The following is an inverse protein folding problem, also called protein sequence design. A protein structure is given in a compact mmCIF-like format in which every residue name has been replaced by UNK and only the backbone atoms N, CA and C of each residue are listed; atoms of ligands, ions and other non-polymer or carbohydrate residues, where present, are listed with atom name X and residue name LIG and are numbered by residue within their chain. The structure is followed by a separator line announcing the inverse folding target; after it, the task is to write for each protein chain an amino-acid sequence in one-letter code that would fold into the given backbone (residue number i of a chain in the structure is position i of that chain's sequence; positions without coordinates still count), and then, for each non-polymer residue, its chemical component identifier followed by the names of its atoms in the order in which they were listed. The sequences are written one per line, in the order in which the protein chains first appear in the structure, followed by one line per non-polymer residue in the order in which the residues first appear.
data_IF_084905204995
#
_entry.id   IF_084905204995
#
_cell.length_a   1.000
_cell.length_b   1.000
_cell.length_c   1.000
_cell.angle_alpha   90.00
_cell.angle_beta   90.00
_cell.angle_gamma   90.00
#
_symmetry.space_group_name_H-M   'P 1'
#
loop_
_entity.id
_entity.type
_entity.pdbx_description
1 polymer ?
#
# COMPACT_ATOMS: atom_id res chain seq x y z
N UNK A 1 2.23 22.65 -7.74
CA UNK A 1 1.76 21.22 -7.71
C UNK A 1 2.77 20.33 -9.03
N UNK A 2 3.72 19.72 -8.77
CA UNK A 2 4.62 19.12 -9.82
C UNK A 2 3.57 18.61 -11.28
N UNK A 3 4.12 18.62 -12.44
CA UNK A 3 3.26 17.79 -13.19
C UNK A 3 3.38 16.32 -13.22
N UNK A 4 4.69 15.98 -12.51
CA UNK A 4 5.21 14.57 -12.18
C UNK A 4 4.25 13.67 -11.12
N UNK A 5 4.26 14.58 -10.11
CA UNK A 5 3.28 14.42 -8.81
C UNK A 5 1.73 14.13 -9.59
N UNK A 6 1.04 14.89 -10.55
CA UNK A 6 -0.11 14.00 -11.37
C UNK A 6 -0.03 13.34 -11.62
N UNK A 7 1.28 12.95 -12.76
CA UNK A 7 1.57 11.71 -13.19
C UNK A 7 1.29 10.13 -12.08
N UNK A 8 1.84 10.52 -11.31
CA UNK A 8 2.12 9.36 -10.20
C UNK A 8 1.21 9.18 -9.26
N UNK A 9 0.19 9.86 -9.03
CA UNK A 9 -1.61 10.21 -8.56
C UNK A 9 -2.09 8.82 -9.44
N UNK A 10 -2.30 9.06 -10.52
CA UNK A 10 -2.93 8.31 -11.63
C UNK A 10 -2.20 6.81 -11.50
N UNK A 11 -1.12 6.68 -11.11
CA UNK A 11 -0.33 5.27 -10.94
C UNK A 11 -1.29 4.43 -9.97
N UNK A 12 -1.71 3.25 -10.32
CA UNK A 12 -2.79 2.57 -9.69
C UNK A 12 -2.13 1.17 -9.45
N UNK A 13 -2.20 0.43 -8.67
CA UNK A 13 -2.35 -1.18 -8.45
C UNK A 13 -2.81 -1.71 -9.65
N UNK A 14 -2.00 -2.55 -10.01
CA UNK A 14 -2.88 -3.29 -11.18
C UNK A 14 -3.02 -2.98 -13.05
N UNK A 15 -2.79 -1.51 -12.80
CA UNK A 15 -2.53 -0.84 -14.13
C UNK A 15 -1.76 -1.44 -15.28
N UNK A 16 -2.26 -1.68 -16.56
CA UNK A 16 -0.66 -2.13 -17.43
C UNK A 16 0.35 -1.17 -17.44
N UNK A 17 1.40 -1.37 -17.74
CA UNK A 17 2.55 -0.11 -17.91
C UNK A 17 2.14 0.49 -19.30
N UNK A 18 1.63 -0.27 -20.33
CA UNK A 18 1.83 0.36 -21.66
C UNK A 18 0.38 1.48 -21.46
N UNK A 19 0.04 1.71 -20.46
CA UNK A 19 -0.96 2.82 -20.07
C UNK A 19 -0.53 3.90 -19.73
N UNK A 20 0.50 3.46 -18.57
CA UNK A 20 1.19 4.41 -18.37
C UNK A 20 2.78 4.62 -18.92
N UNK A 21 2.57 4.29 -20.39
CA UNK A 21 3.93 4.35 -20.80
C UNK A 21 3.28 5.35 -22.18
N UNK A 22 1.61 5.41 -22.03
CA UNK A 22 1.25 6.52 -23.03
C UNK A 22 0.78 7.96 -22.04
N UNK A 23 1.18 8.15 -21.06
CA UNK A 23 0.67 9.11 -20.49
C UNK A 23 1.96 9.71 -19.32
N UNK A 24 3.14 8.81 -19.80
CA UNK A 24 4.25 9.09 -19.19
C UNK A 24 5.44 8.68 -19.85
N UNK A 25 6.81 9.56 -19.39
CA UNK A 25 7.93 9.42 -20.46
C UNK A 25 8.52 7.81 -19.95
N UNK A 26 8.97 7.07 -20.77
CA UNK A 26 9.58 5.80 -20.30
C UNK A 26 10.95 5.92 -19.44
N UNK A 27 11.57 7.38 -19.68
CA UNK A 27 12.99 7.58 -18.68
C UNK A 27 11.96 7.81 -17.05
N UNK A 28 10.91 7.83 -16.91
CA UNK A 28 10.10 8.65 -15.45
C UNK A 28 9.37 7.23 -15.12
N UNK A 29 9.32 6.12 -15.80
CA UNK A 29 8.81 4.80 -15.17
C UNK A 29 10.02 4.16 -14.88
N UNK A 30 11.20 4.39 -15.93
CA UNK A 30 12.68 3.72 -15.35
C UNK A 30 13.15 4.32 -13.71
N UNK A 31 13.04 5.42 -14.02
CA UNK A 31 13.25 6.00 -12.47
C UNK A 31 12.38 5.95 -11.48
N UNK A 32 10.89 5.85 -11.59
CA UNK A 32 10.97 4.84 -10.46
C UNK A 32 10.51 3.74 -10.11
N UNK A 33 11.41 2.87 -11.01
CA UNK A 33 11.27 1.11 -10.87
C UNK A 33 12.77 1.17 -10.43
N UNK A 34 13.84 2.00 -10.52
CA UNK A 34 15.18 2.28 -9.80
C UNK A 34 14.83 2.97 -8.41
N UNK A 35 14.35 3.53 -7.97
CA UNK A 35 14.09 4.09 -6.72
C UNK A 35 12.96 3.18 -6.04
N UNK A 36 13.08 1.80 -6.65
CA UNK A 36 11.94 0.70 -5.97
C UNK A 36 10.57 1.36 -5.59
N UNK A 37 9.86 2.47 -6.24
CA UNK A 37 8.57 2.46 -6.03
C UNK A 37 7.71 1.82 -6.80
N UNK A 38 7.48 1.04 -7.31
CA UNK A 38 6.94 -0.03 -8.67
C UNK A 38 7.53 -0.73 -8.79
N UNK A 39 7.31 -1.92 -8.70
CA UNK A 39 7.57 -2.59 -9.61
C UNK A 39 6.60 -3.55 -10.89
N UNK A 40 7.19 -4.24 -12.17
CA UNK A 40 6.55 -4.59 -12.93
C UNK A 40 6.38 -5.70 -13.08
N UNK A 41 5.72 -6.69 -12.70
CA UNK A 41 5.19 -8.04 -12.61
C UNK A 41 5.08 -8.74 -14.20
N UNK A 42 5.70 -9.87 -14.33
CA UNK A 42 5.31 -11.00 -15.88
C UNK A 42 4.38 -11.14 -16.42
N UNK A 43 3.81 -10.20 -16.03
CA UNK A 43 1.97 -9.92 -16.79
C UNK A 43 2.07 -8.61 -17.33
N UNK A 44 3.23 -7.65 -17.01
CA UNK A 44 3.24 -6.38 -17.79
C UNK A 44 2.14 -5.83 -17.00
N UNK A 45 1.81 -6.19 -15.99
CA UNK A 45 0.86 -4.88 -14.68
C UNK A 45 1.50 -4.31 -13.74
N UNK A 46 1.47 -3.33 -13.45
CA UNK A 46 2.25 -2.36 -12.68
C UNK A 46 1.84 -2.91 -10.93
N UNK A 47 2.80 -2.47 -10.09
CA UNK A 47 2.03 -3.03 -8.46
C UNK A 47 3.11 -1.99 -7.81
N UNK A 48 2.39 -1.43 -6.85
CA UNK A 48 2.89 -0.54 -6.19
C UNK A 48 3.40 -0.84 -4.77
N UNK A 49 4.74 -0.84 -4.64
CA UNK A 49 5.87 -0.80 -3.28
C UNK A 49 5.15 -0.51 -1.78
N UNK A 50 5.23 -0.92 -0.92
CA UNK A 50 5.30 0.05 0.11
C UNK A 50 5.55 1.12 0.17
N UNK A 51 6.85 1.73 -0.31
CA UNK A 51 7.26 2.87 -0.45
C UNK A 51 6.77 3.84 -1.60
N UNK A 52 6.16 2.75 -2.73
CA UNK A 52 5.28 3.82 -3.64
C UNK A 52 4.03 4.13 -3.08
N UNK A 53 3.37 3.59 -2.19
CA UNK A 53 2.35 3.52 -1.96
C UNK A 53 2.23 4.80 -0.66
N UNK A 54 3.32 4.84 0.26
CA UNK A 54 3.42 5.89 0.39
C UNK A 54 3.89 7.35 0.04
N UNK A 55 4.72 7.28 -1.02
CA UNK A 55 5.06 8.51 -2.04
C UNK A 55 3.60 8.59 -2.38
N UNK A 56 2.48 8.01 -2.85
CA UNK A 56 1.28 8.36 -3.68
C UNK A 56 0.62 9.34 -2.41
N UNK A 57 0.46 8.70 -1.03
CA UNK A 57 -0.36 9.22 -0.08
C UNK A 57 0.51 10.63 0.20
N UNK A 58 1.76 10.87 0.24
CA UNK A 58 2.39 12.12 0.72
C UNK A 58 2.92 13.11 -0.62
N UNK A 59 2.56 12.99 -1.78
CA UNK A 59 3.51 13.45 -2.99
C UNK A 59 4.57 13.03 -3.39
N UNK A 60 4.72 12.43 -4.67
CA UNK A 60 6.23 11.77 -5.02
C UNK A 60 7.23 12.87 -4.92
N UNK A 61 7.51 14.07 -5.18
CA UNK A 61 7.99 14.99 -4.62
C UNK A 61 8.81 15.05 -3.48
N UNK A 62 8.02 15.42 -2.68
CA UNK A 62 7.42 15.26 -0.98
C UNK A 62 8.37 14.39 -0.34
N UNK A 63 8.42 12.83 -1.11
CA UNK A 63 8.62 11.53 -0.92
C UNK A 63 10.29 11.73 -1.24
N UNK A 64 10.41 11.83 -2.55
CA UNK A 64 11.51 12.19 -2.85
C UNK A 64 12.79 12.69 -2.89
N UNK A 65 12.24 14.46 -1.90
CA UNK A 65 12.97 15.20 -1.28
C UNK A 65 13.11 14.82 0.81
N UNK A 66 12.44 13.46 1.32
CA UNK A 66 13.07 13.24 2.31
C UNK A 66 14.13 12.37 2.67
N UNK A 67 14.53 12.80 3.56
CA UNK A 67 15.73 12.14 4.18
C UNK A 67 16.02 10.66 3.91
N UNK A 68 17.03 9.85 4.25
CA UNK A 68 17.07 8.33 4.05
C UNK A 68 16.76 8.13 5.21
N UNK A 69 16.83 9.09 6.47
CA UNK A 69 16.48 8.32 7.83
C UNK A 69 14.54 8.46 7.83
N UNK A 70 14.28 9.59 7.50
CA UNK A 70 12.79 9.66 7.84
C UNK A 70 12.11 8.96 6.76
N UNK A 71 12.58 8.26 5.40
CA UNK A 71 11.83 7.30 4.87
C UNK A 71 11.89 5.74 5.86
N UNK A 72 13.48 5.48 6.55
CA UNK A 72 13.19 4.27 7.27
C UNK A 72 12.09 4.28 8.15
N UNK A 73 12.42 5.86 8.72
CA UNK A 73 11.31 5.77 10.22
C UNK A 73 9.82 5.55 9.79
N UNK A 74 9.33 6.29 8.37
CA UNK A 74 7.99 6.11 8.07
C UNK A 74 7.62 4.57 7.78
N UNK A 75 8.64 4.10 7.45
CA UNK A 75 8.44 2.46 6.90
C UNK A 75 8.11 1.53 7.88
N UNK A 76 8.90 1.48 9.14
CA UNK A 76 9.03 1.14 10.63
C UNK A 76 7.78 1.68 10.95
N UNK A 77 7.51 2.63 11.41
CA UNK A 77 5.85 3.02 12.24
C UNK A 77 4.85 2.58 10.99
N UNK A 78 4.73 2.40 10.20
CA UNK A 78 3.62 1.81 9.28
C UNK A 78 3.43 0.19 9.08
N UNK A 79 4.88 -0.57 9.47
CA UNK A 79 5.15 -1.86 9.91
C UNK A 79 4.43 -2.21 11.42
N UNK A 80 4.33 -0.82 11.94
CA UNK A 80 3.89 -1.52 13.50
C UNK A 80 2.20 -0.92 13.74
N UNK A 81 1.98 -0.02 13.32
CA UNK A 81 0.36 0.15 12.82
C UNK A 81 -0.12 -1.09 12.55
N UNK A 82 0.35 -1.65 11.45
CA UNK A 82 -0.06 -2.87 10.64
C UNK A 82 -0.38 -4.12 11.81
N UNK A 83 0.58 -4.37 12.58
CA UNK A 83 0.81 -5.12 13.54
C UNK A 83 0.02 -5.21 14.59
N UNK A 84 -0.67 -4.12 15.22
CA UNK A 84 -1.09 -3.33 16.51
C UNK A 84 -2.75 -3.58 15.94
N UNK A 85 -3.24 -3.63 14.92
CA UNK A 85 -4.56 -3.75 14.08
C UNK A 85 -4.38 -4.93 14.05
N UNK A 86 -3.47 -5.77 13.64
CA UNK A 86 -4.03 -7.21 13.07
C UNK A 86 -4.28 -7.80 14.69
N UNK A 87 -3.40 -8.31 15.61
CA UNK A 87 -3.62 -7.86 16.79
C UNK A 87 -5.02 -7.64 17.52
N UNK A 88 -5.30 -6.48 17.46
CA UNK A 88 -6.57 -5.68 17.51
C UNK A 88 -7.98 -6.73 17.21
N UNK A 89 -7.54 -7.04 15.82
CA UNK A 89 -8.69 -7.95 14.72
C UNK A 89 -9.00 -9.47 15.31
N UNK A 90 -7.41 -9.90 16.10
CA UNK A 90 -7.66 -11.15 16.32
C UNK A 90 -8.31 -10.93 17.70
N UNK A 91 -8.20 -10.24 18.34
CA UNK A 91 -9.21 -10.50 19.59
C UNK A 91 -10.42 -10.22 19.39
N UNK A 92 -10.66 -9.38 18.73
CA UNK A 92 -12.01 -9.03 18.74
C UNK A 92 -12.65 -10.50 17.78
N UNK A 93 -12.18 -11.17 16.96
CA UNK A 93 -12.82 -12.04 16.00
C UNK A 93 -13.02 -13.56 17.01
N UNK A 94 -11.89 -13.29 18.22
CA UNK A 94 -12.25 -13.95 19.30
C UNK A 94 -13.33 -13.78 19.69
N UNK A 95 -14.01 -13.09 20.53
CA UNK A 95 -14.78 -12.04 20.82
C UNK A 95 -16.31 -12.62 20.24
N UNK A 96 -16.18 -12.09 18.65
CA UNK A 96 -17.64 -12.91 17.90
C UNK A 96 -17.33 -14.49 17.79
N UNK A 97 -16.51 -14.92 17.71
CA UNK A 97 -16.66 -16.20 17.91
C UNK A 97 -17.36 -17.27 18.80
N UNK A 98 -16.70 -16.24 19.90
CA UNK A 98 -17.17 -16.49 21.43
C UNK A 98 -18.80 -16.34 21.48
N UNK A 99 -19.31 -15.38 20.84
CA UNK A 99 -20.28 -14.89 21.09
C UNK A 99 -21.95 -15.99 20.00
N UNK A 100 -21.03 -16.01 18.99
CA UNK A 100 -21.80 -17.14 18.16
C UNK A 100 -22.25 -18.54 19.04
N UNK A 101 -21.05 -19.17 19.53
CA UNK A 101 -21.14 -20.20 20.22
C UNK A 101 -21.94 -20.23 21.71
N UNK A 102 -21.99 -18.94 22.57
CA UNK A 102 -23.66 -18.98 22.86
C UNK A 102 -24.37 -18.45 22.67
N UNK A 103 -24.79 -18.02 21.19
CA UNK A 103 -26.10 -18.23 20.96
C UNK A 103 -26.48 -19.68 20.18
N UNK A 104 -25.31 -20.08 19.85
CA UNK A 104 -25.43 -22.00 19.03
C UNK A 104 -26.28 -22.68 20.53
N UNK A 105 -25.47 -22.48 21.80
CA UNK A 105 -25.44 -22.92 22.96
C UNK A 105 -26.76 -23.00 23.16
N UNK A 106 -27.19 -21.24 23.50
CA UNK A 106 -28.77 -21.14 24.09
C UNK A 106 -29.82 -22.18 23.26
N UNK A 107 -29.11 -21.64 21.16
CA UNK A 107 -30.58 -22.02 20.47
C UNK A 107 -30.13 -24.19 20.43
N UNK A 108 -29.64 -24.68 20.72
CA UNK A 108 -29.52 -26.28 21.30
C UNK A 108 -30.15 -26.39 22.37
N UNK A 109 -30.01 -25.44 23.72
CA UNK A 109 -30.77 -25.69 24.59
C UNK A 109 -32.01 -25.39 25.28
N UNK A 110 -32.94 -24.96 24.28
CA UNK A 110 -34.21 -24.01 24.59
C UNK A 110 -35.17 -24.62 23.46
#
# INVERSE_FOLDING_TARGET
MNSEDRTYEICQDGMPVSDLIKKSSIKYITGLRQNGLILITRKGKLRLTSKGRLAKKMGLSTYLNLSESEREFLNRETSEIKSENFSLMLVFAGLILSFVVMLGYWYTNF
#
